data_IF_418881469317
#
_entry.id   IF_418881469317
#
_cell.length_a   1.000
_cell.length_b   1.000
_cell.length_c   1.000
_cell.angle_alpha   90.00
_cell.angle_beta   90.00
_cell.angle_gamma   90.00
#
_symmetry.space_group_name_H-M   'P 1'
#
loop_
_entity.id
_entity.type
_entity.pdbx_description
1 polymer ?
#
# COMPACT_ATOMS: atom_id res chain seq x y z
N UNK A 1 -19.23 -0.74 15.10
CA UNK A 1 -18.71 -0.36 14.14
C UNK A 1 -19.36 -0.03 12.81
N UNK A 2 -18.75 1.35 11.88
CA UNK A 2 -19.81 0.89 10.75
C UNK A 2 -19.40 0.43 9.27
N UNK A 3 -20.09 0.07 8.63
CA UNK A 3 -19.59 -1.03 7.54
C UNK A 3 -19.35 0.26 6.40
N UNK A 4 -18.89 0.23 5.57
CA UNK A 4 -17.97 0.60 4.47
C UNK A 4 -18.30 0.38 3.36
N UNK A 5 -18.23 0.63 2.33
CA UNK A 5 -18.71 0.46 0.93
C UNK A 5 -16.73 -0.10 0.58
N UNK A 6 -16.85 -1.15 -0.18
CA UNK A 6 -15.63 -1.96 -0.46
C UNK A 6 -14.60 -0.34 -1.00
N UNK A 7 -15.16 -0.50 -2.10
CA UNK A 7 -14.28 0.96 -3.16
C UNK A 7 -13.66 1.91 -2.10
N UNK A 8 -14.18 2.33 -1.42
CA UNK A 8 -14.18 3.71 -0.27
C UNK A 8 -13.19 3.08 1.05
N UNK A 9 -13.47 1.72 1.67
CA UNK A 9 -12.82 1.37 2.18
C UNK A 9 -11.03 0.99 1.40
N UNK A 10 -11.22 0.25 0.46
CA UNK A 10 -9.86 -0.24 -0.12
C UNK A 10 -9.25 1.41 -0.68
N UNK A 11 -9.83 2.48 -0.97
CA UNK A 11 -8.92 3.48 -0.95
C UNK A 11 -8.71 4.39 0.14
N UNK A 12 -9.10 4.52 1.05
CA UNK A 12 -9.09 4.49 2.55
C UNK A 12 -7.87 3.82 2.80
N UNK A 13 -7.78 2.81 2.63
CA UNK A 13 -6.48 1.55 3.35
C UNK A 13 -5.44 2.11 2.21
N UNK A 14 -5.67 2.46 1.12
CA UNK A 14 -4.19 2.70 0.28
C UNK A 14 -3.96 4.24 0.59
N UNK A 15 -4.63 5.11 1.04
CA UNK A 15 -4.61 6.57 1.87
C UNK A 15 -3.79 6.36 3.12
N UNK A 16 -4.30 5.34 4.03
CA UNK A 16 -3.52 5.48 4.88
C UNK A 16 -2.24 5.05 4.93
N UNK A 17 -2.01 4.12 3.64
CA UNK A 17 -0.59 3.05 4.02
C UNK A 17 0.53 4.78 3.26
N UNK A 18 -0.12 5.08 2.32
CA UNK A 18 0.43 6.48 1.51
C UNK A 18 0.82 7.64 2.72
N UNK A 19 0.03 7.43 3.78
CA UNK A 19 0.14 8.89 4.77
C UNK A 19 1.21 8.22 5.47
N UNK A 20 1.21 6.68 6.07
CA UNK A 20 2.06 6.17 6.94
C UNK A 20 3.58 5.65 6.48
N UNK A 21 4.04 6.06 5.01
CA UNK A 21 4.92 5.99 4.40
C UNK A 21 5.91 7.69 4.23
N UNK A 22 5.08 8.19 3.75
CA UNK A 22 4.98 9.75 4.12
C UNK A 22 5.39 10.35 5.02
N UNK A 23 4.79 9.92 6.30
CA UNK A 23 4.89 10.11 7.32
C UNK A 23 6.21 9.83 8.19
N UNK A 24 6.14 8.56 7.96
CA UNK A 24 7.84 7.78 8.04
C UNK A 24 8.93 8.93 7.22
N UNK A 25 9.44 8.82 6.25
CA UNK A 25 10.42 9.81 5.29
C UNK A 25 10.74 10.73 5.98
N UNK A 26 9.45 12.19 6.37
CA UNK A 26 9.57 12.94 6.80
C UNK A 26 10.08 12.56 8.31
N UNK A 27 9.79 11.74 9.03
CA UNK A 27 10.21 11.86 10.72
C UNK A 27 11.89 11.34 10.81
N UNK A 28 12.00 10.69 9.67
CA UNK A 28 13.38 10.10 9.42
C UNK A 28 14.52 10.90 9.19
N UNK A 29 14.36 12.02 8.85
CA UNK A 29 14.75 13.62 8.70
C UNK A 29 15.23 13.70 9.98
N UNK A 30 15.17 13.38 11.16
CA UNK A 30 15.34 14.01 12.29
C UNK A 30 16.68 13.38 12.81
N UNK A 31 16.63 12.14 12.44
CA UNK A 31 18.20 11.52 12.79
C UNK A 31 19.52 11.61 11.87
N UNK A 32 20.42 11.87 12.54
CA UNK A 32 22.13 12.65 12.16
C UNK A 32 22.09 11.34 11.18
N UNK A 33 21.99 10.19 11.40
CA UNK A 33 22.46 8.75 10.74
C UNK A 33 21.92 8.72 9.49
N UNK A 34 20.54 8.96 9.56
CA UNK A 34 20.03 9.36 8.25
C UNK A 34 20.24 10.44 7.02
N UNK A 35 20.29 11.18 7.98
CA UNK A 35 21.07 12.88 7.53
C UNK A 35 22.29 12.50 6.57
N UNK A 36 23.32 11.96 7.54
CA UNK A 36 24.32 11.30 6.89
C UNK A 36 24.52 10.85 5.24
N UNK A 37 23.71 9.39 5.66
CA UNK A 37 23.31 8.69 4.27
C UNK A 37 22.98 9.33 2.94
N UNK A 38 22.10 10.33 3.13
CA UNK A 38 21.36 10.86 2.17
C UNK A 38 22.41 11.68 1.65
N UNK A 39 23.84 12.81 2.52
CA UNK A 39 24.59 14.10 1.83
C UNK A 39 25.84 13.18 1.76
N UNK A 40 25.77 11.32 2.05
CA UNK A 40 27.46 10.97 1.13
C UNK A 40 26.64 10.18 -0.35
N UNK A 41 25.53 10.27 -0.44
CA UNK A 41 24.55 9.36 -1.64
C UNK A 41 24.58 8.11 -1.65
N UNK A 42 24.54 7.47 0.22
CA UNK A 42 24.29 6.14 -0.18
C UNK A 42 23.24 5.74 0.93
N UNK A 43 22.34 4.94 0.17
CA UNK A 43 21.02 4.59 1.39
C UNK A 43 21.60 3.19 1.96
N UNK A 44 21.37 2.48 3.15
CA UNK A 44 21.48 1.13 4.15
C UNK A 44 22.62 0.33 3.30
N UNK A 45 23.93 1.33 2.75
CA UNK A 45 24.95 0.92 1.92
C UNK A 45 24.56 0.65 0.85
N UNK A 46 23.69 1.56 -0.31
CA UNK A 46 23.89 1.05 -1.75
C UNK A 46 23.83 2.65 -1.69
N UNK A 47 24.31 2.31 -3.49
CA UNK A 47 24.65 3.68 -3.87
C UNK A 47 23.19 4.63 -4.46
N UNK A 48 22.73 5.20 -3.68
CA UNK A 48 21.38 6.18 -4.61
C UNK A 48 21.70 7.02 -6.14
N UNK A 49 21.90 5.98 -7.14
CA UNK A 49 21.39 6.35 -8.96
C UNK A 49 20.46 7.12 -9.27
N UNK A 50 20.52 7.48 -10.44
CA UNK A 50 19.72 8.48 -10.92
C UNK A 50 18.32 7.32 -11.31
N UNK A 51 18.57 6.37 -11.37
CA UNK A 51 18.29 5.11 -12.14
C UNK A 51 17.15 4.09 -10.78
N UNK A 52 17.66 3.87 -9.48
CA UNK A 52 16.80 4.21 -8.22
C UNK A 52 16.30 4.96 -7.69
N UNK A 53 16.04 6.33 -8.02
CA UNK A 53 15.67 7.73 -7.59
C UNK A 53 14.07 7.09 -8.70
N UNK A 54 14.05 7.41 -10.33
CA UNK A 54 13.28 7.13 -10.70
C UNK A 54 12.51 5.92 -10.34
N UNK A 55 12.84 4.63 -10.17
CA UNK A 55 12.33 3.27 -9.72
C UNK A 55 11.72 3.58 -8.45
N UNK A 56 11.92 4.25 -7.71
CA UNK A 56 11.22 4.74 -6.01
C UNK A 56 10.41 5.57 -6.44
N UNK A 57 10.30 6.56 -7.48
CA UNK A 57 9.43 7.18 -7.83
C UNK A 57 8.33 6.87 -8.60
N UNK A 58 8.59 5.87 -9.59
CA UNK A 58 7.06 4.92 -10.19
C UNK A 58 6.95 4.19 -9.04
N UNK A 59 7.38 3.68 -7.99
CA UNK A 59 7.23 2.95 -7.07
C UNK A 59 5.92 3.38 -6.12
N UNK A 60 6.00 4.57 -5.52
CA UNK A 60 5.54 5.45 -4.78
C UNK A 60 3.83 5.63 -5.92
N UNK A 61 3.86 5.88 -7.11
CA UNK A 61 2.81 6.26 -7.71
C UNK A 61 1.68 5.19 -7.95
N UNK A 62 2.36 4.01 -7.22
CA UNK A 62 1.35 2.48 -7.02
C UNK A 62 0.44 2.77 -5.56
N UNK A 63 0.35 3.77 -5.01
CA UNK A 63 -0.43 3.48 -3.35
C UNK A 63 -1.11 4.55 -3.96
N UNK A 64 -0.61 5.80 -5.03
CA UNK A 64 -1.05 7.43 -5.21
C UNK A 64 -2.42 7.10 -5.83
N UNK A 65 -1.81 6.26 -6.89
CA UNK A 65 -2.74 5.99 -8.23
C UNK A 65 -4.42 4.87 -7.45
N UNK A 66 -4.00 4.09 -6.78
CA UNK A 66 -4.93 2.93 -6.11
C UNK A 66 -5.78 3.65 -5.04
N UNK A 67 -5.13 4.71 -4.50
CA UNK A 67 -6.15 5.82 -3.64
C UNK A 67 -7.43 5.85 -4.90
N UNK A 68 -7.28 6.77 -5.98
CA UNK A 68 -8.05 6.77 -7.42
C UNK A 68 -8.51 5.41 -7.97
N UNK A 69 -8.18 4.78 -7.89
CA UNK A 69 -8.63 3.14 -8.87
C UNK A 69 -9.58 2.41 -8.31
N UNK A 70 -9.17 2.76 -6.27
CA UNK A 70 -10.23 1.64 -5.88
C UNK A 70 -11.46 2.33 -6.36
N UNK A 71 -11.87 3.58 -6.07
CA UNK A 71 -13.02 4.25 -5.98
C UNK A 71 -13.94 4.29 -8.02
N UNK A 72 -12.61 4.37 -8.75
CA UNK A 72 -12.89 4.30 -10.11
C UNK A 72 -13.25 2.80 -11.24
N UNK A 73 -12.61 2.28 -10.66
CA UNK A 73 -11.99 0.60 -11.19
C UNK A 73 -14.10 -0.31 -10.89
N UNK A 74 -14.41 -0.56 -11.79
CA UNK A 74 -15.34 -1.78 -11.32
C UNK A 74 -14.66 -3.01 -10.90
N UNK A 75 -15.56 -3.87 -9.80
CA UNK A 75 -15.12 -4.84 -9.22
C UNK A 75 -14.26 -5.48 -10.06
N UNK A 76 -14.50 -6.00 -11.39
CA UNK A 76 -13.82 -7.11 -12.19
C UNK A 76 -12.95 -7.05 -12.63
N UNK A 77 -12.26 -5.55 -12.65
CA UNK A 77 -10.58 -4.67 -12.70
C UNK A 77 -9.85 -4.40 -11.33
N UNK A 78 -10.77 -4.01 -10.56
CA UNK A 78 -10.13 -2.93 -9.28
C UNK A 78 -9.95 -4.20 -8.71
N UNK A 79 -10.56 -5.63 -8.71
CA UNK A 79 -9.63 -6.44 -7.49
C UNK A 79 -8.59 -7.26 -8.25
N UNK A 80 -8.41 -7.77 -9.42
CA UNK A 80 -6.45 -8.12 -9.84
C UNK A 80 -5.88 -6.85 -9.57
N UNK A 81 -5.98 -5.61 -10.21
CA UNK A 81 -5.22 -4.78 -10.21
C UNK A 81 -5.01 -4.63 -8.45
N UNK A 82 -5.83 -4.69 -7.76
CA UNK A 82 -5.60 -4.21 -6.17
C UNK A 82 -4.60 -5.37 -5.87
N UNK A 83 -5.10 -6.86 -5.87
CA UNK A 83 -4.09 -7.88 -5.40
C UNK A 83 -2.54 -7.01 -6.20
N UNK A 84 -2.33 -7.13 -7.87
CA UNK A 84 -1.19 -6.48 -8.15
C UNK A 84 -0.52 -5.67 -7.80
N UNK A 85 -1.36 -4.67 -7.16
CA UNK A 85 -0.64 -3.30 -6.55
C UNK A 85 -0.15 -3.50 -5.15
N UNK A 86 -0.96 -4.35 -4.38
CA UNK A 86 -0.41 -5.04 -2.86
C UNK A 86 0.85 -6.27 -2.83
N UNK A 87 0.94 -6.85 -4.21
CA UNK A 87 2.30 -7.51 -4.30
C UNK A 87 2.77 -6.71 -4.35
N UNK A 88 3.48 -5.66 -5.41
CA UNK A 88 4.44 -4.98 -6.08
C UNK A 88 4.40 -3.87 -4.41
N UNK A 89 3.85 -3.52 -3.96
CA UNK A 89 3.94 -2.58 -2.70
C UNK A 89 4.31 -3.53 -1.31
N UNK A 90 4.24 -4.76 -1.34
CA UNK A 90 4.61 -5.70 -0.34
C UNK A 90 5.85 -5.93 -0.58
N UNK A 91 6.54 -6.54 -1.99
CA UNK A 91 8.05 -6.92 -2.12
C UNK A 91 8.84 -5.45 -1.72
N UNK A 92 8.24 -4.24 -2.38
CA UNK A 92 9.06 -3.10 -2.07
C UNK A 92 9.67 -2.91 -0.63
N UNK A 93 8.52 -3.19 0.21
CA UNK A 93 8.79 -3.10 1.52
C UNK A 93 9.52 -4.02 2.16
N UNK A 94 9.35 -5.03 1.74
CA UNK A 94 9.78 -6.33 2.84
C UNK A 94 12.01 -6.37 1.53
N UNK A 95 12.25 -5.17 0.41
CA UNK A 95 13.40 -5.52 -0.19
C UNK A 95 14.89 -5.37 0.56
N UNK A 96 14.35 -4.79 1.93
CA UNK A 96 15.44 -4.16 2.95
C UNK A 96 15.00 -4.71 4.37
N UNK A 97 15.62 -4.94 5.24
CA UNK A 97 15.31 -5.09 6.42
C UNK A 97 15.36 -3.41 7.21
N UNK A 98 14.45 -3.14 8.08
CA UNK A 98 14.84 -1.76 8.69
C UNK A 98 15.61 -1.75 9.77
N UNK A 99 16.53 -0.44 9.87
CA UNK A 99 17.38 -0.17 10.30
C UNK A 99 17.27 0.08 11.72
N UNK A 100 16.22 0.70 12.41
CA UNK A 100 15.89 0.80 13.27
C UNK A 100 14.11 0.30 14.04
N UNK A 101 13.82 1.20 15.11
CA UNK A 101 12.49 0.53 15.49
C UNK A 101 11.59 1.65 14.88
N UNK A 102 11.88 3.09 14.33
CA UNK A 102 11.19 3.46 13.90
C UNK A 102 10.15 3.09 12.37
N UNK A 103 11.34 2.66 11.70
CA UNK A 103 11.26 1.72 10.58
C UNK A 103 10.38 0.73 10.80
N UNK A 104 11.24 -0.26 11.79
CA UNK A 104 10.40 -1.06 11.45
C UNK A 104 8.17 -1.24 12.41
N UNK A 105 8.78 -0.55 12.85
CA UNK A 105 6.87 -0.23 13.12
C UNK A 105 5.71 0.16 12.46
N UNK A 106 6.40 1.12 11.40
CA UNK A 106 5.74 1.80 10.31
C UNK A 106 6.01 0.43 9.11
N UNK A 107 6.45 -0.49 8.82
CA UNK A 107 6.96 -1.29 8.56
C UNK A 107 5.62 -2.69 8.55
N UNK A 108 5.63 -3.01 10.03
CA UNK A 108 4.05 -3.47 10.16
C UNK A 108 2.61 -2.95 10.42
N UNK A 109 2.91 -1.64 10.14
CA UNK A 109 1.91 -1.40 9.99
C UNK A 109 0.66 -0.85 8.69
N UNK A 110 2.29 -0.98 8.02
CA UNK A 110 1.88 -0.97 6.34
C UNK A 110 1.38 -2.02 5.78
N UNK A 111 2.15 -3.72 6.39
CA UNK A 111 1.83 -4.84 6.32
C UNK A 111 0.37 -5.36 6.69
N UNK A 112 -0.31 -4.67 7.77
CA UNK A 112 -1.14 -5.12 8.21
C UNK A 112 -2.06 -4.51 7.19
N UNK A 113 -2.19 -2.86 6.63
CA UNK A 113 -3.00 -2.43 6.01
C UNK A 113 -2.93 -3.19 4.50
N UNK A 114 -1.81 -3.71 4.11
CA UNK A 114 -1.82 -4.63 2.65
C UNK A 114 -2.43 -5.93 3.23
N UNK A 115 -2.61 -6.80 4.34
CA UNK A 115 -3.20 -7.82 4.57
C UNK A 115 -4.83 -7.30 4.82
N UNK A 116 -5.27 -6.06 5.34
CA UNK A 116 -6.57 -5.80 5.30
C UNK A 116 -7.12 -5.91 3.78
N UNK A 117 -6.01 -5.09 2.60
CA UNK A 117 -6.89 -4.82 1.78
C UNK A 117 -6.79 -6.01 0.56
N UNK A 118 -5.77 -6.63 0.80
CA UNK A 118 -5.83 -7.99 0.48
C UNK A 118 -7.39 -8.93 0.24
N UNK A 119 -7.29 -8.80 2.32
CA UNK A 119 -8.76 -9.58 2.38
C UNK A 119 -9.72 -8.95 2.04
N UNK A 120 -10.13 -8.01 1.81
CA UNK A 120 -11.12 -6.83 1.53
C UNK A 120 -11.45 -7.48 0.04
N UNK A 121 -10.36 -7.40 -0.76
CA UNK A 121 -10.35 -7.59 -2.21
C UNK A 121 -10.72 -8.66 -2.67
N UNK A 122 -10.80 -9.88 -1.71
CA UNK A 122 -10.90 -11.79 -1.63
C UNK A 122 -12.44 -11.31 -1.62
N UNK A 123 -12.65 -10.62 -0.20
CA UNK A 123 -14.06 -11.30 0.32
C UNK A 123 -15.33 -10.20 -0.18
N UNK A 124 -14.94 -9.22 -1.02
CA UNK A 124 -15.74 -8.26 -1.82
C UNK A 124 -16.51 -9.62 -2.98
N UNK A 125 -16.14 -10.43 -3.34
CA UNK A 125 -16.22 -11.53 -3.91
C UNK A 125 -17.11 -12.37 -3.54
N UNK A 126 -17.61 -12.99 -2.25
CA UNK A 126 -18.27 -13.85 -1.20
C UNK A 126 -19.53 -12.88 -1.35
N UNK A 127 -19.33 -11.80 -1.17
CA UNK A 127 -20.49 -10.79 -0.67
C UNK A 127 -21.68 -10.57 -1.89
N UNK A 128 -21.07 -10.33 -3.16
CA UNK A 128 -21.76 -10.33 -4.21
C UNK A 128 -22.94 -11.45 -4.85
N UNK A 129 -21.87 -12.46 -4.72
CA UNK A 129 -22.09 -14.09 -5.21
C UNK A 129 -23.37 -14.34 -3.98
N UNK A 130 -23.53 -13.95 -2.96
CA UNK A 130 -24.45 -14.27 -2.02
C UNK A 130 -25.19 -13.28 -2.35
N UNK A 131 -25.30 -12.02 -2.81
CA UNK A 131 -26.20 -10.95 -2.83
C UNK A 131 -27.00 -11.91 -4.39
N UNK A 132 -26.37 -12.13 -5.57
CA UNK A 132 -27.10 -12.64 -6.96
C UNK A 132 -27.40 -13.66 -6.61
N UNK A 133 -27.11 -14.96 -5.37
CA UNK A 133 -27.99 -15.95 -5.38
C UNK A 133 -29.61 -15.70 -4.72
N UNK A 134 -29.27 -14.67 -3.96
CA UNK A 134 -30.95 -14.51 -2.66
C UNK A 134 -31.46 -13.93 -3.60
N UNK A 135 -31.35 -13.34 -4.93
CA UNK A 135 -32.24 -12.49 -5.59
C UNK A 135 -32.89 -13.61 -6.78
N UNK A 136 -31.87 -14.64 -6.95
CA UNK A 136 -32.52 -15.51 -8.03
C UNK A 136 -33.32 -16.27 -7.23
N UNK A 137 -33.57 -16.77 -6.17
CA UNK A 137 -34.19 -17.04 -5.36
C UNK A 137 -36.27 -16.71 -4.68
N UNK A 138 -36.17 -15.72 -5.11
CA UNK A 138 -37.25 -14.85 -5.10
C UNK A 138 -37.99 -14.22 -6.68
N UNK A 139 -37.54 -14.92 -7.44
CA UNK A 139 -38.18 -15.44 -8.99
C UNK A 139 -38.55 -16.64 -9.08
#
# INVERSE_FOLDING_TARGET
>A
MRKLDPHTLLSALWLFILLNIIFRDIHQFVLASHLKMLLTGHYNGMEITEELMLLGGVHVQVPIAMVLFSLLLTRRIGRPVTILAAIITTGTLLSSAPPDLDDTFHLVIELAALAAILWTAWTWTDQERAAAQAGNQHL
#
